data_IF_875422597947
#
_entry.id   IF_875422597947
#
_cell.length_a   1.000
_cell.length_b   1.000
_cell.length_c   1.000
_cell.angle_alpha   90.00
_cell.angle_beta   90.00
_cell.angle_gamma   90.00
#
_symmetry.space_group_name_H-M   'P 1'
#
loop_
_entity.id
_entity.type
_entity.pdbx_description
1 polymer ?
#
# COMPACT_ATOMS: atom_id res chain seq x y z
N UNK A 1 -17.13 -2.43 -43.78
CA UNK A 1 -17.94 -2.46 -42.46
C UNK A 1 -17.04 -3.20 -40.93
N UNK A 2 -16.00 -1.96 -40.69
CA UNK A 2 -15.25 -2.21 -39.54
C UNK A 2 -16.07 -2.58 -38.10
N UNK A 3 -16.29 -3.70 -37.55
CA UNK A 3 -16.52 -3.96 -36.61
C UNK A 3 -15.61 -3.62 -35.08
N UNK A 4 -15.80 -2.41 -34.53
CA UNK A 4 -15.03 -2.36 -33.40
C UNK A 4 -15.13 -3.33 -32.16
N UNK A 5 -14.49 -3.91 -31.73
CA UNK A 5 -14.46 -5.01 -30.56
C UNK A 5 -15.10 -3.50 -29.98
N UNK A 6 -15.76 -4.80 -28.81
CA UNK A 6 -16.65 -3.55 -27.46
C UNK A 6 -15.35 -3.36 -26.62
N UNK A 7 -15.24 -2.03 -25.91
CA UNK A 7 -14.43 -1.56 -24.91
C UNK A 7 -14.18 -2.41 -24.30
N UNK A 8 -13.43 -2.86 -23.12
CA UNK A 8 -13.40 -3.77 -22.13
C UNK A 8 -14.43 -2.60 -20.92
N UNK A 9 -15.38 -3.76 -20.10
CA UNK A 9 -16.09 -2.88 -18.89
C UNK A 9 -15.25 -2.24 -18.23
N UNK A 10 -15.18 -0.95 -17.68
CA UNK A 10 -14.69 0.15 -16.64
C UNK A 10 -14.53 -1.34 -15.48
N UNK A 11 -12.74 -1.47 -15.34
CA UNK A 11 -13.19 -2.46 -13.90
C UNK A 11 -12.73 -1.25 -12.51
N UNK A 12 -13.63 -1.64 -12.04
CA UNK A 12 -13.72 -0.78 -10.37
C UNK A 12 -12.74 -0.89 -9.49
N UNK A 13 -12.19 0.38 -8.91
CA UNK A 13 -11.12 0.34 -7.75
C UNK A 13 -11.69 -0.49 -6.86
N UNK A 14 -11.25 -1.44 -5.85
CA UNK A 14 -11.79 -2.65 -4.91
C UNK A 14 -11.71 -1.54 -3.66
N UNK A 15 -11.42 -0.49 -3.47
CA UNK A 15 -11.06 0.95 -2.40
C UNK A 15 -11.95 1.43 -2.55
N UNK A 16 -12.59 2.32 -3.45
CA UNK A 16 -13.77 3.24 -3.35
C UNK A 16 -14.76 2.77 -4.68
N UNK A 17 -14.49 2.21 -4.93
CA UNK A 17 -15.60 1.40 -6.13
C UNK A 17 -15.93 2.41 -7.65
N UNK A 18 -14.87 3.37 -7.69
CA UNK A 18 -14.94 4.10 -8.95
C UNK A 18 -14.01 2.86 -9.91
N UNK A 19 -14.51 3.45 -10.87
CA UNK A 19 -14.03 3.34 -12.09
C UNK A 19 -12.11 3.41 -12.56
N UNK A 20 -11.69 2.60 -12.40
CA UNK A 20 -10.10 2.84 -12.73
C UNK A 20 -9.93 2.37 -14.35
N UNK A 21 -9.48 3.53 -14.51
CA UNK A 21 -9.82 4.27 -16.41
C UNK A 21 -8.20 3.92 -16.81
N UNK A 22 -7.44 2.96 -16.07
CA UNK A 22 -6.47 2.32 -16.24
C UNK A 22 -5.92 1.39 -15.17
N UNK A 23 -5.81 0.04 -15.30
CA UNK A 23 -5.63 -0.52 -14.30
C UNK A 23 -3.90 -1.11 -13.73
N UNK A 24 -3.40 -0.21 -15.02
CA UNK A 24 -1.63 -0.02 -14.95
C UNK A 24 -1.04 1.08 -13.99
N UNK A 25 -2.01 1.83 -14.07
CA UNK A 25 -2.12 3.36 -12.92
C UNK A 25 -2.80 3.69 -11.88
N UNK A 26 -2.10 3.63 -10.49
CA UNK A 26 -2.36 3.90 -9.81
C UNK A 26 -1.99 5.22 -8.80
N UNK A 27 -3.37 6.03 -8.58
CA UNK A 27 -3.02 7.13 -7.94
C UNK A 27 -3.08 7.19 -6.74
N UNK A 28 -1.90 7.86 -6.11
CA UNK A 28 -1.64 7.81 -4.26
C UNK A 28 -1.80 9.53 -4.26
N UNK A 29 -2.49 9.98 -2.99
CA UNK A 29 -2.29 11.46 -3.07
C UNK A 29 -2.32 11.68 -1.47
N UNK A 30 -1.08 12.63 -1.05
CA UNK A 30 -0.49 13.44 -0.38
C UNK A 30 -1.71 14.21 0.69
N UNK A 31 -2.30 14.31 1.84
CA UNK A 31 -3.34 15.63 2.27
C UNK A 31 -2.70 16.78 1.93
N UNK A 32 -1.26 17.14 2.53
CA UNK A 32 -0.82 18.06 2.69
C UNK A 32 0.79 18.23 2.86
N UNK A 33 1.42 18.91 2.59
CA UNK A 33 3.03 19.05 2.61
C UNK A 33 3.34 18.93 4.69
N UNK A 34 4.61 18.13 4.42
CA UNK A 34 4.95 17.87 5.53
C UNK A 34 4.91 18.66 6.73
N UNK A 35 5.53 20.09 6.36
CA UNK A 35 5.69 21.21 7.18
C UNK A 35 4.02 21.44 7.95
N UNK A 36 2.87 21.25 7.04
CA UNK A 36 1.63 21.40 7.54
C UNK A 36 1.58 21.09 8.92
N UNK A 37 1.80 19.84 9.59
CA UNK A 37 1.65 18.88 10.23
C UNK A 37 2.29 19.66 11.45
N UNK A 38 3.38 20.64 11.71
CA UNK A 38 4.05 20.92 12.55
C UNK A 38 3.22 22.43 13.02
N UNK A 39 2.88 22.65 12.19
CA UNK A 39 1.74 23.89 12.21
C UNK A 39 0.41 24.16 12.67
N UNK A 40 -0.42 25.07 13.36
CA UNK A 40 -1.46 24.87 13.69
C UNK A 40 -2.30 25.69 12.41
N UNK A 41 -3.74 24.81 12.65
CA UNK A 41 -4.69 24.51 10.74
C UNK A 41 -4.99 26.15 10.61
N UNK A 42 -5.15 27.19 11.91
CA UNK A 42 -5.40 28.78 11.21
C UNK A 42 -4.18 28.95 10.83
N UNK A 43 -2.92 28.74 10.36
CA UNK A 43 -1.65 28.95 9.84
C UNK A 43 -1.97 28.96 8.09
N UNK A 44 -2.91 28.03 7.98
CA UNK A 44 -2.91 27.52 6.29
C UNK A 44 -3.52 28.65 5.49
N UNK A 45 -3.67 29.03 4.46
CA UNK A 45 -3.90 29.70 3.32
C UNK A 45 -4.64 29.13 2.47
N UNK A 46 -5.46 28.95 1.23
CA UNK A 46 -5.42 28.29 0.57
C UNK A 46 -6.33 28.74 -0.57
N UNK A 47 -5.37 30.40 -1.24
CA UNK A 47 -5.59 31.17 -2.23
C UNK A 47 -6.16 30.56 -3.27
N UNK A 48 -7.26 30.05 -3.77
CA UNK A 48 -7.82 29.43 -4.71
C UNK A 48 -8.22 27.62 -4.85
N UNK A 49 -7.44 26.91 -5.80
CA UNK A 49 -7.89 25.75 -6.11
C UNK A 49 -7.07 24.88 -4.60
N UNK A 50 -7.32 23.39 -4.63
CA UNK A 50 -6.96 22.72 -3.62
C UNK A 50 -5.80 22.65 -3.72
N UNK A 51 -4.88 22.46 -5.07
CA UNK A 51 -3.92 22.55 -5.24
C UNK A 51 -3.16 23.59 -4.77
N UNK A 52 -2.89 24.32 -4.16
CA UNK A 52 -2.46 25.99 -3.52
C UNK A 52 -2.52 25.69 -2.22
N UNK A 53 -1.78 25.97 -1.40
CA UNK A 53 -1.10 25.67 -0.17
C UNK A 53 -0.26 27.03 -0.09
N UNK A 54 -0.70 28.16 0.78
CA UNK A 54 0.68 28.71 1.63
C UNK A 54 0.42 28.30 3.09
N UNK A 55 1.79 28.45 3.65
CA UNK A 55 1.41 27.95 4.97
C UNK A 55 2.36 29.28 6.09
N UNK A 56 1.86 30.39 6.67
CA UNK A 56 2.23 31.30 7.38
C UNK A 56 3.17 30.25 8.36
N UNK A 57 4.65 30.90 8.17
CA UNK A 57 5.72 30.61 8.52
C UNK A 57 6.68 29.25 8.31
N UNK A 58 6.17 28.84 6.79
CA UNK A 58 6.75 27.60 6.34
C UNK A 58 6.65 28.29 5.08
N UNK A 59 5.68 28.65 4.22
CA UNK A 59 6.39 28.94 2.46
C UNK A 59 5.29 28.75 1.94
N UNK A 60 5.29 28.60 0.52
CA UNK A 60 4.45 28.64 -0.36
C UNK A 60 4.05 27.13 -1.23
N UNK A 61 3.31 26.52 -1.82
CA UNK A 61 3.51 25.01 -1.75
C UNK A 61 2.26 24.79 -3.02
N UNK A 62 2.66 24.01 -4.28
CA UNK A 62 1.61 23.72 -5.18
C UNK A 62 1.87 22.33 -5.05
N UNK A 63 0.43 21.43 -5.32
CA UNK A 63 0.37 20.09 -5.78
C UNK A 63 0.81 19.98 -6.86
N UNK A 64 1.53 18.59 -7.01
CA UNK A 64 2.12 18.06 -8.61
C UNK A 64 1.72 16.36 -8.36
N UNK A 65 1.92 16.36 -9.28
CA UNK A 65 2.07 14.50 -10.00
C UNK A 65 3.32 14.19 -9.91
N UNK A 66 3.62 13.37 -9.15
CA UNK A 66 5.41 12.43 -9.20
C UNK A 66 4.99 10.98 -9.52
N UNK A 67 5.35 10.97 -10.99
CA UNK A 67 5.41 9.45 -11.73
C UNK A 67 6.27 8.56 -11.17
N UNK A 68 6.02 7.37 -10.70
CA UNK A 68 7.06 6.63 -10.67
C UNK A 68 6.93 4.94 -11.37
N UNK A 69 7.86 4.65 -11.79
CA UNK A 69 7.50 3.47 -12.77
C UNK A 69 7.95 2.03 -11.86
N UNK A 70 6.96 1.59 -11.84
CA UNK A 70 7.39 0.14 -11.27
C UNK A 70 7.52 -0.63 -12.09
N UNK A 71 7.71 -2.50 -11.45
CA UNK A 71 8.01 -3.26 -12.27
C UNK A 71 6.41 -3.98 -12.45
N UNK A 72 6.74 -4.36 -13.92
CA UNK A 72 5.43 -5.21 -14.04
C UNK A 72 4.37 -4.08 -15.25
N UNK A 73 5.22 -3.15 -15.68
CA UNK A 73 4.67 -2.42 -16.13
C UNK A 73 3.16 -1.30 -15.85
N UNK A 74 3.71 -1.49 -14.59
CA UNK A 74 2.87 -0.45 -13.14
C UNK A 74 3.16 0.81 -12.90
N UNK A 75 2.44 2.65 -13.50
CA UNK A 75 2.68 3.48 -13.05
C UNK A 75 1.98 3.59 -11.70
N UNK A 76 3.04 4.11 -10.56
CA UNK A 76 2.40 4.85 -9.33
C UNK A 76 2.59 6.68 -9.66
N UNK A 77 1.19 6.92 -9.44
CA UNK A 77 1.21 8.53 -9.65
C UNK A 77 1.27 9.41 -8.54
N UNK A 78 2.07 9.71 -7.99
CA UNK A 78 1.75 10.74 -6.47
C UNK A 78 1.55 12.00 -6.59
N UNK A 79 0.73 12.43 -5.89
CA UNK A 79 -0.13 13.92 -5.78
C UNK A 79 0.97 14.34 -4.95
N UNK A 80 1.76 14.48 -4.66
CA UNK A 80 2.70 15.42 -3.62
C UNK A 80 2.85 16.83 -4.12
N UNK A 81 3.09 17.58 -2.73
CA UNK A 81 3.49 18.92 -2.39
C UNK A 81 4.66 19.56 -2.94
N UNK A 82 4.89 20.22 -3.99
CA UNK A 82 6.74 20.97 -4.21
C UNK A 82 6.63 22.57 -3.36
N UNK A 83 7.28 22.02 -2.73
CA UNK A 83 7.85 24.06 -1.98
C UNK A 83 8.13 25.21 -3.20
N UNK A 84 7.51 25.64 -3.17
CA UNK A 84 7.89 27.29 -4.30
C UNK A 84 8.04 28.32 -3.52
N UNK A 85 8.69 29.65 -4.59
CA UNK A 85 8.90 30.40 -4.28
C UNK A 85 7.22 31.04 -4.83
N UNK A 86 7.12 32.72 -3.65
CA UNK A 86 6.20 33.57 -3.77
C UNK A 86 5.72 33.81 -5.48
N UNK A 87 6.69 33.80 -6.11
CA UNK A 87 6.01 34.44 -7.62
C UNK A 87 6.04 33.48 -8.06
N UNK A 88 6.40 31.72 -8.37
CA UNK A 88 6.14 31.02 -9.10
C UNK A 88 4.01 30.58 -8.55
N UNK A 89 4.06 30.48 -6.69
CA UNK A 89 3.06 30.51 -6.23
C UNK A 89 1.64 31.68 -6.54
N UNK A 90 2.34 33.24 -6.93
CA UNK A 90 1.08 33.89 -7.13
C UNK A 90 0.91 33.45 -8.75
N UNK A 91 1.68 33.42 -9.49
CA UNK A 91 1.32 32.75 -11.12
C UNK A 91 0.85 31.50 -11.17
N UNK A 92 1.06 31.36 -10.57
CA UNK A 92 0.33 29.89 -10.27
C UNK A 92 -1.47 29.97 -10.25
N UNK A 93 -1.46 30.63 -9.13
CA UNK A 93 -2.95 31.33 -8.50
C UNK A 93 -3.33 32.08 -9.61
N UNK A 94 -2.92 32.99 -10.42
CA UNK A 94 -3.26 33.66 -11.46
C UNK A 94 -3.60 33.20 -12.95
N UNK A 95 -2.95 31.91 -12.81
CA UNK A 95 -3.50 31.62 -14.49
C UNK A 95 -4.15 29.92 -13.97
N UNK A 96 -3.95 29.80 -13.25
CA UNK A 96 -4.79 28.23 -12.46
C UNK A 96 -6.41 27.71 -13.61
N UNK A 97 -7.53 28.84 -13.78
CA UNK A 97 -8.38 28.96 -14.30
C UNK A 97 -8.80 29.30 -15.97
N UNK A 98 -7.00 29.86 -16.33
CA UNK A 98 -7.23 30.15 -18.05
C UNK A 98 -6.75 29.13 -18.50
N UNK A 99 -7.72 28.55 -19.25
CA UNK A 99 -7.38 27.58 -19.95
C UNK A 99 -6.29 27.68 -21.30
N UNK A 100 -5.63 28.93 -21.40
CA UNK A 100 -4.71 29.10 -22.68
C UNK A 100 -3.17 29.23 -21.79
N UNK A 101 -3.26 29.99 -20.64
CA UNK A 101 -1.94 30.39 -19.99
C UNK A 101 -1.91 29.07 -18.87
N UNK A 102 -2.79 28.18 -18.32
CA UNK A 102 -2.21 27.43 -17.55
C UNK A 102 -1.41 26.44 -18.33
N UNK A 103 -1.48 25.85 -19.53
CA UNK A 103 -0.42 24.77 -20.12
C UNK A 103 1.00 25.36 -20.03
N UNK A 104 1.07 26.60 -20.27
CA UNK A 104 2.35 27.52 -19.71
C UNK A 104 2.95 27.28 -18.62
N UNK A 105 2.28 26.84 -17.45
CA UNK A 105 2.69 26.79 -16.24
C UNK A 105 3.76 26.26 -15.96
N UNK A 106 5.09 26.29 -15.33
CA UNK A 106 6.20 25.74 -14.74
C UNK A 106 6.32 25.83 -13.46
N UNK A 107 6.31 24.69 -12.74
CA UNK A 107 6.37 24.45 -11.55
C UNK A 107 7.81 24.08 -11.07
N UNK A 108 8.93 25.38 -10.99
CA UNK A 108 10.39 24.74 -10.08
C UNK A 108 9.91 25.04 -8.58
N UNK A 109 10.77 23.80 -8.19
CA UNK A 109 10.64 23.80 -6.17
C UNK A 109 11.13 22.61 -5.68
N UNK A 110 11.27 22.65 -4.71
CA UNK A 110 11.54 21.17 -3.65
C UNK A 110 10.65 20.35 -3.15
N UNK A 111 10.62 19.04 -3.42
CA UNK A 111 9.43 18.19 -2.52
C UNK A 111 9.35 18.31 -1.40
N UNK A 112 8.41 19.01 -0.82
CA UNK A 112 7.75 18.66 0.10
C UNK A 112 6.89 17.78 0.94
N UNK A 113 7.25 16.36 0.57
CA UNK A 113 6.83 15.21 1.34
C UNK A 113 7.60 14.37 1.04
N UNK A 114 7.57 13.33 2.38
CA UNK A 114 8.63 12.54 2.68
C UNK A 114 8.26 10.93 1.93
N UNK A 115 8.30 10.81 0.84
CA UNK A 115 7.51 9.97 -0.01
C UNK A 115 8.21 8.69 0.71
N UNK A 116 7.50 7.74 1.07
CA UNK A 116 8.07 6.22 0.94
C UNK A 116 8.42 5.32 -0.67
N UNK A 117 9.18 4.59 -0.46
CA UNK A 117 10.11 4.16 0.59
C UNK A 117 11.10 4.84 0.89
N UNK A 118 11.56 6.30 -0.37
CA UNK A 118 12.75 6.82 -0.42
C UNK A 118 12.73 7.86 0.59
N UNK A 119 11.47 8.37 1.78
CA UNK A 119 11.34 9.68 2.25
C UNK A 119 12.58 10.63 2.84
N UNK A 120 13.68 10.91 3.45
CA UNK A 120 14.52 11.59 3.49
C UNK A 120 15.32 11.85 2.27
N UNK A 121 15.55 11.13 1.33
CA UNK A 121 16.28 10.68 0.58
C UNK A 121 16.07 11.93 -0.96
N UNK A 122 15.21 12.13 -0.72
CA UNK A 122 13.98 12.36 -1.40
C UNK A 122 13.57 13.51 -1.53
N UNK A 123 13.38 14.06 0.18
CA UNK A 123 12.89 15.17 0.52
C UNK A 123 13.57 16.38 0.16
N UNK A 124 12.78 17.53 -0.08
CA UNK A 124 13.95 18.66 -0.34
C UNK A 124 14.55 18.19 -2.04
N UNK A 125 14.25 17.48 -2.44
CA UNK A 125 15.14 17.32 -3.67
C UNK A 125 14.24 18.33 -4.36
N UNK A 126 15.06 18.76 -5.50
CA UNK A 126 14.60 20.31 -6.43
C UNK A 126 13.93 19.34 -7.85
N UNK A 127 13.00 19.80 -8.07
CA UNK A 127 12.22 18.91 -9.48
C UNK A 127 11.45 20.15 -10.56
N UNK A 128 11.23 19.79 -11.54
CA UNK A 128 10.70 20.89 -12.23
C UNK A 128 9.13 20.32 -12.98
N UNK A 129 8.09 20.81 -12.70
CA UNK A 129 6.84 20.17 -13.34
C UNK A 129 6.41 21.19 -14.05
N UNK A 130 5.59 20.57 -15.27
CA UNK A 130 4.89 21.02 -16.38
C UNK A 130 3.55 20.45 -16.31
N UNK A 131 2.56 21.06 -17.19
CA UNK A 131 1.94 20.82 -17.49
C UNK A 131 1.57 19.89 -19.13
N UNK A 132 1.25 18.51 -18.59
CA UNK A 132 0.93 17.67 -20.36
C UNK A 132 -0.53 17.33 -20.59
N UNK A 133 -1.36 17.48 -19.71
CA UNK A 133 -3.03 17.45 -19.69
C UNK A 133 -3.15 18.39 -18.94
N UNK A 134 -4.36 19.64 -19.52
CA UNK A 134 -4.63 21.04 -19.00
C UNK A 134 -5.61 20.42 -18.12
N UNK A 135 -6.63 19.46 -17.90
CA UNK A 135 -7.43 19.00 -16.92
C UNK A 135 -6.75 18.33 -15.59
N UNK A 136 -5.55 18.08 -15.66
CA UNK A 136 -4.41 17.47 -14.54
C UNK A 136 -3.95 18.41 -14.51
N UNK A 137 -3.23 17.96 -13.02
CA UNK A 137 -2.21 18.77 -11.93
C UNK A 137 -1.22 18.46 -12.88
N UNK A 138 0.40 19.59 -12.60
CA UNK A 138 1.22 19.80 -12.96
C UNK A 138 2.08 18.07 -12.83
N UNK A 139 2.93 17.71 -13.98
CA UNK A 139 3.71 16.44 -14.15
C UNK A 139 4.74 16.76 -13.67
N UNK A 140 5.60 16.23 -12.26
CA UNK A 140 7.18 16.39 -12.09
C UNK A 140 7.58 15.51 -12.86
N UNK A 141 8.66 16.56 -14.06
CA UNK A 141 9.13 15.46 -15.50
C UNK A 141 10.47 15.74 -15.41
N UNK A 142 11.25 16.41 -14.70
CA UNK A 142 12.97 16.64 -14.64
C UNK A 142 13.20 17.02 -12.97
N UNK A 143 14.39 15.92 -12.55
CA UNK A 143 14.68 15.96 -11.54
C UNK A 143 15.92 16.42 -11.35
N UNK A 144 16.57 17.62 -10.05
CA UNK A 144 17.80 18.40 -10.08
C UNK A 144 18.39 17.42 -9.17
N UNK A 145 19.46 16.93 -9.52
CA UNK A 145 20.11 16.12 -8.63
C UNK A 145 20.30 14.46 -8.57
N UNK A 146 21.05 13.85 -7.60
CA UNK A 146 21.47 12.29 -8.01
C UNK A 146 20.11 11.51 -7.76
N UNK A 147 19.61 12.02 -6.63
CA UNK A 147 18.33 11.30 -6.00
C UNK A 147 17.02 11.90 -6.56
N UNK A 148 16.32 12.75 -7.27
CA UNK A 148 15.82 12.85 -7.72
C UNK A 148 15.55 12.86 -9.27
N UNK A 149 16.61 12.59 -10.03
CA UNK A 149 17.25 11.51 -11.13
C UNK A 149 17.05 10.44 -11.15
N UNK A 150 17.51 9.86 -10.23
CA UNK A 150 17.04 8.12 -9.57
C UNK A 150 15.55 8.05 -9.96
N UNK A 151 15.13 8.69 -9.17
CA UNK A 151 13.62 8.40 -8.50
C UNK A 151 12.33 8.56 -9.92
N UNK A 152 12.87 9.69 -10.57
CA UNK A 152 12.13 9.47 -12.15
C UNK A 152 12.46 8.60 -13.22
N UNK A 153 13.98 8.53 -12.77
CA UNK A 153 14.33 7.66 -14.05
C UNK A 153 14.41 5.82 -13.88
N UNK A 154 14.54 5.32 -12.79
CA UNK A 154 14.61 3.93 -12.13
C UNK A 154 13.48 3.40 -12.41
N UNK A 155 13.24 2.09 -12.34
CA UNK A 155 12.00 1.19 -12.22
C UNK A 155 12.17 0.56 -11.50
N UNK A 156 11.34 0.80 -10.04
CA UNK A 156 11.52 -0.02 -8.51
C UNK A 156 10.40 -1.12 -8.72
N UNK A 157 10.85 -2.03 -7.62
CA UNK A 157 9.82 -3.28 -7.48
C UNK A 157 8.81 -2.46 -6.89
N UNK A 158 7.58 -3.34 -7.53
CA UNK A 158 6.38 -2.65 -7.27
C UNK A 158 5.16 -2.64 -5.78
N UNK A 159 5.87 -4.41 -5.90
CA UNK A 159 5.64 -4.56 -4.13
C UNK A 159 6.50 -4.23 -3.33
N UNK A 160 7.55 -4.08 -3.06
CA UNK A 160 8.18 -3.18 -2.02
C UNK A 160 7.83 -1.54 -2.11
N UNK A 161 7.50 -1.11 -3.26
CA UNK A 161 7.06 0.66 -3.32
C UNK A 161 5.51 0.16 -2.36
N UNK A 162 4.88 -0.30 -3.32
CA UNK A 162 3.27 -0.26 -2.68
C UNK A 162 2.76 -0.98 -1.55
N UNK A 163 3.85 -2.08 -0.94
CA UNK A 163 3.44 -2.11 0.59
C UNK A 163 3.65 -0.95 1.57
N UNK A 164 4.30 0.00 1.30
CA UNK A 164 4.52 1.34 2.20
C UNK A 164 3.55 1.88 2.17
N UNK A 165 2.46 2.05 1.68
CA UNK A 165 1.37 3.04 1.56
C UNK A 165 0.19 1.97 2.66
N UNK A 166 -0.01 2.07 3.39
CA UNK A 166 -0.95 1.98 4.86
C UNK A 166 -2.45 2.19 4.15
N UNK A 167 -3.25 2.98 3.35
CA UNK A 167 -4.14 3.15 2.86
C UNK A 167 -4.62 1.95 1.61
N UNK A 168 -5.69 1.76 2.01
CA UNK A 168 -6.31 0.50 0.43
C UNK A 168 -5.86 0.91 -0.93
N UNK A 169 -5.11 -0.03 -1.26
CA UNK A 169 -4.81 -0.10 -2.70
C UNK A 169 -5.76 -0.83 -3.69
N UNK A 170 -6.29 -0.55 -5.16
CA UNK A 170 -6.90 -0.75 -5.65
C UNK A 170 -6.32 -2.20 -6.19
N UNK A 171 -5.32 -2.48 -5.65
CA UNK A 171 -4.42 -3.89 -6.09
C UNK A 171 -4.07 -4.53 -5.12
N UNK A 172 -4.09 -5.97 -5.43
CA UNK A 172 -3.22 -7.06 -4.29
C UNK A 172 -1.54 -6.53 -4.24
N UNK A 173 -0.68 -6.67 -2.96
CA UNK A 173 0.09 -6.25 -3.05
C UNK A 173 0.90 -7.67 -2.18
N UNK A 174 2.01 -7.83 -2.13
CA UNK A 174 2.87 -8.88 -1.65
C UNK A 174 3.65 -7.65 -0.54
N UNK A 175 3.34 -8.21 0.93
CA UNK A 175 3.64 -7.49 1.86
C UNK A 175 4.85 -8.44 2.65
N UNK A 176 5.97 -7.70 3.09
CA UNK A 176 7.08 -8.44 3.97
C UNK A 176 6.68 -7.93 4.84
N UNK A 177 6.93 -8.93 5.85
CA UNK A 177 6.31 -9.76 7.06
C UNK A 177 7.60 -9.50 8.17
N UNK A 178 9.05 -9.19 7.97
CA UNK A 178 10.51 -9.39 8.09
C UNK A 178 10.34 -10.96 8.76
N UNK A 179 11.32 -11.00 9.02
CA UNK A 179 12.49 -12.28 9.04
C UNK A 179 12.05 -13.37 8.07
N UNK A 180 12.07 -12.66 6.77
CA UNK A 180 12.53 -13.16 5.58
C UNK A 180 10.68 -13.96 5.06
N UNK A 181 9.32 -13.39 5.95
CA UNK A 181 8.26 -13.79 5.67
C UNK A 181 7.66 -12.58 4.82
N UNK A 182 6.63 -13.40 4.04
CA UNK A 182 5.45 -12.44 3.02
C UNK A 182 4.21 -12.94 3.06
N UNK A 183 3.03 -11.96 2.52
CA UNK A 183 1.89 -12.71 2.19
C UNK A 183 1.17 -11.49 1.62
N UNK A 184 0.64 -11.95 0.55
CA UNK A 184 -0.70 -10.97 -0.34
C UNK A 184 -1.66 -10.13 0.70
N UNK A 185 -1.10 -8.83 1.17
CA UNK A 185 -2.33 -8.24 1.16
C UNK A 185 -3.33 -7.82 0.61
N UNK A 186 -4.45 -8.22 0.60
CA UNK A 186 -5.98 -7.80 -0.68
C UNK A 186 -6.12 -6.90 -0.86
N UNK A 187 -6.94 -6.54 -2.55
CA UNK A 187 -6.64 -5.33 -2.81
C UNK A 187 -7.75 -4.59 -2.30
N UNK A 188 -7.99 -3.41 -2.00
CA UNK A 188 -9.03 -2.75 -0.69
C UNK A 188 -8.64 -2.83 0.59
N UNK A 189 -7.52 -3.63 1.32
CA UNK A 189 -7.08 -3.71 2.38
C UNK A 189 -6.17 -2.48 2.79
N UNK A 190 -6.80 -1.82 4.13
CA UNK A 190 -5.52 -0.98 4.17
C UNK A 190 -4.15 -2.01 5.57
N UNK A 191 -2.97 -1.26 5.90
CA UNK A 191 -2.19 -1.85 6.46
C UNK A 191 -1.72 -1.42 7.85
N UNK A 192 -1.54 -2.35 8.55
CA UNK A 192 -0.97 -1.31 10.06
C UNK A 192 -0.24 -2.47 11.10
N UNK A 193 0.68 -2.04 12.12
CA UNK A 193 0.95 -2.69 12.25
C UNK A 193 0.43 -2.41 14.25
N UNK A 194 0.33 -3.38 15.08
CA UNK A 194 -0.39 -3.10 16.18
C UNK A 194 -0.30 -4.96 16.70
N UNK A 195 -0.17 -4.24 18.14
CA UNK A 195 0.11 -5.79 18.98
C UNK A 195 1.07 -6.83 18.85
N UNK A 196 2.32 -6.22 17.77
CA UNK A 196 3.01 -7.45 17.44
C UNK A 196 2.70 -8.32 16.27
N UNK A 197 1.88 -8.30 15.70
CA UNK A 197 1.57 -8.71 14.28
C UNK A 197 1.00 -7.13 13.44
N UNK A 198 0.94 -7.86 12.06
CA UNK A 198 0.37 -6.64 11.06
C UNK A 198 -0.74 -7.59 10.82
N UNK A 199 -1.34 -5.94 10.41
CA UNK A 199 -2.75 -5.96 10.58
C UNK A 199 -3.61 -5.54 9.07
N UNK A 200 -4.35 -6.12 8.18
CA UNK A 200 -4.80 -5.98 6.81
C UNK A 200 -6.33 -5.78 7.34
N UNK A 201 -7.14 -4.62 6.77
CA UNK A 201 -8.35 -4.81 7.40
C UNK A 201 -9.20 -4.10 6.00
N UNK A 202 -10.03 -4.79 5.64
CA UNK A 202 -11.16 -3.77 5.01
C UNK A 202 -12.46 -3.45 5.55
N UNK A 203 -13.49 -3.41 4.89
CA UNK A 203 -14.74 -3.21 6.18
C UNK A 203 -15.70 -4.37 6.53
N UNK A 204 -15.37 -5.15 5.80
CA UNK A 204 -16.34 -6.54 6.09
C UNK A 204 -15.51 -7.56 6.41
N UNK A 205 -13.86 -7.43 6.30
CA UNK A 205 -12.82 -8.46 6.41
C UNK A 205 -11.85 -7.58 6.88
N UNK A 206 -10.79 -8.52 7.85
CA UNK A 206 -9.67 -8.51 8.19
C UNK A 206 -8.51 -9.98 8.69
N UNK A 207 -7.27 -9.37 8.10
CA UNK A 207 -6.48 -10.65 8.61
C UNK A 207 -5.63 -10.19 9.57
N UNK A 208 -5.22 -10.65 10.37
CA UNK A 208 -3.77 -10.36 11.39
C UNK A 208 -2.85 -11.61 11.01
N UNK A 209 -1.70 -11.04 10.63
CA UNK A 209 -0.56 -11.88 10.73
C UNK A 209 0.73 -11.56 11.99
N UNK A 210 1.09 -12.74 12.54
CA UNK A 210 2.28 -12.83 13.73
C UNK A 210 3.70 -13.78 13.45
N UNK A 211 4.46 -13.54 13.43
CA UNK A 211 5.71 -14.43 13.43
C UNK A 211 6.16 -14.98 14.61
N UNK A 212 6.49 -16.11 15.25
CA UNK A 212 6.89 -16.94 15.63
C UNK A 212 7.92 -18.11 15.41
N UNK A 213 8.79 -18.05 16.79
CA UNK A 213 9.92 -18.74 16.63
C UNK A 213 10.28 -20.23 17.55
N UNK A 214 10.51 -21.12 17.48
CA UNK A 214 10.61 -22.45 18.26
C UNK A 214 11.77 -21.90 19.04
N UNK A 215 11.68 -22.07 20.05
CA UNK A 215 12.85 -22.24 21.13
C UNK A 215 13.11 -23.57 21.39
N UNK A 216 12.89 -24.45 21.20
CA UNK A 216 13.10 -25.72 21.00
C UNK A 216 14.00 -26.44 19.91
N UNK A 217 15.42 -26.54 20.02
CA UNK A 217 16.02 -26.95 18.77
C UNK A 217 15.83 -28.10 18.29
N UNK A 218 15.37 -28.83 16.74
CA UNK A 218 15.38 -29.91 16.64
C UNK A 218 13.83 -30.29 16.71
N UNK A 219 13.00 -29.91 17.03
CA UNK A 219 11.82 -30.39 17.02
C UNK A 219 11.25 -30.00 15.30
N UNK A 220 10.37 -31.68 15.12
CA UNK A 220 9.42 -31.61 13.93
C UNK A 220 8.52 -30.02 14.10
N UNK A 221 8.56 -29.92 12.19
CA UNK A 221 7.14 -28.81 12.16
C UNK A 221 6.26 -29.59 12.99
N UNK A 222 5.68 -30.54 12.46
CA UNK A 222 4.50 -30.80 12.98
C UNK A 222 4.08 -30.70 14.80
N UNK A 223 5.87 -31.28 15.23
CA UNK A 223 5.22 -31.00 17.08
C UNK A 223 5.34 -29.46 17.29
N UNK A 224 5.76 -28.48 16.60
CA UNK A 224 6.43 -27.04 16.89
C UNK A 224 4.71 -26.57 16.69
N UNK A 225 4.10 -27.14 15.16
CA UNK A 225 2.29 -26.43 14.95
C UNK A 225 1.83 -27.35 16.39
N UNK A 226 2.23 -28.70 16.79
CA UNK A 226 1.21 -29.08 17.98
C UNK A 226 1.52 -27.80 18.77
N UNK A 227 2.40 -27.29 19.71
CA UNK A 227 2.35 -26.78 20.44
C UNK A 227 1.56 -25.09 20.21
N UNK A 228 1.51 -24.66 19.13
CA UNK A 228 0.79 -23.75 18.72
C UNK A 228 -0.57 -23.73 18.72
N UNK A 229 -0.97 -24.80 18.54
CA UNK A 229 -2.43 -25.17 18.51
C UNK A 229 -2.74 -25.81 20.00
N UNK A 230 -1.74 -25.66 20.78
CA UNK A 230 -2.04 -26.23 22.45
C UNK A 230 -3.58 -25.40 22.71
N UNK A 231 -3.71 -23.94 22.25
CA UNK A 231 -5.04 -23.22 23.04
C UNK A 231 -6.06 -23.47 22.08
N UNK A 232 -6.00 -23.83 20.70
CA UNK A 232 -7.24 -23.86 19.53
C UNK A 232 -8.39 -24.40 20.44
N UNK A 233 -9.50 -24.02 19.53
CA UNK A 233 -11.01 -24.76 20.07
C UNK A 233 -10.94 -25.68 19.50
N UNK A 234 -11.72 -26.62 20.04
CA UNK A 234 -11.94 -28.29 19.09
C UNK A 234 -13.07 -27.94 17.38
N UNK A 235 -11.73 -28.60 16.83
CA UNK A 235 -12.30 -27.90 15.69
C UNK A 235 -13.40 -28.94 15.16
N UNK A 236 -14.56 -28.51 14.11
CA UNK A 236 -15.29 -29.46 13.96
C UNK A 236 -14.65 -30.12 12.89
N UNK A 237 -14.94 -31.75 12.43
CA UNK A 237 -14.66 -32.56 11.22
C UNK A 237 -14.82 -31.69 9.98
N UNK A 238 -14.32 -31.94 8.66
CA UNK A 238 -14.06 -31.27 7.87
C UNK A 238 -13.81 -29.43 7.86
N UNK A 239 -13.98 -29.20 8.96
CA UNK A 239 -13.14 -27.58 8.94
C UNK A 239 -11.71 -27.64 9.19
N UNK A 240 -10.81 -28.15 8.57
CA UNK A 240 -9.65 -28.09 8.46
C UNK A 240 -9.01 -28.34 7.24
N UNK A 241 -7.94 -27.96 7.36
CA UNK A 241 -7.02 -28.20 6.32
C UNK A 241 -5.66 -28.27 6.24
N UNK A 242 -5.13 -29.66 6.60
CA UNK A 242 -3.33 -30.08 6.55
C UNK A 242 -2.59 -30.05 5.31
N UNK A 243 -1.59 -29.04 5.00
CA UNK A 243 -0.43 -29.42 3.68
C UNK A 243 0.93 -29.54 4.60
N UNK A 244 1.31 -30.77 3.81
CA UNK A 244 2.79 -30.49 3.72
C UNK A 244 3.25 -29.97 2.74
N UNK A 245 4.63 -29.26 2.95
CA UNK A 245 5.33 -28.44 1.93
C UNK A 245 6.56 -29.64 1.78
N UNK A 246 6.91 -29.57 0.41
CA UNK A 246 7.79 -30.28 -0.34
C UNK A 246 9.13 -30.20 0.37
N UNK A 247 9.62 -28.91 1.26
CA UNK A 247 10.91 -28.36 1.56
C UNK A 247 10.83 -29.06 3.27
N UNK A 248 9.39 -29.69 3.65
CA UNK A 248 9.39 -30.36 5.25
C UNK A 248 9.23 -29.84 6.03
N UNK A 249 8.33 -28.54 5.61
CA UNK A 249 7.46 -27.58 6.45
C UNK A 249 5.95 -28.09 6.34
N UNK A 250 5.14 -27.53 7.42
CA UNK A 250 3.68 -28.06 7.61
C UNK A 250 2.81 -26.62 7.33
N UNK A 251 1.77 -26.88 6.71
CA UNK A 251 0.39 -26.07 7.04
C UNK A 251 -0.80 -26.36 7.60
N UNK A 252 -1.30 -25.89 8.46
CA UNK A 252 -2.80 -25.95 8.58
C UNK A 252 -3.09 -25.10 9.02
N UNK A 253 -4.81 -25.14 8.64
CA UNK A 253 -5.73 -24.19 8.56
C UNK A 253 -6.91 -24.70 9.06
N UNK A 254 -7.50 -24.32 10.37
CA UNK A 254 -9.26 -24.16 10.69
C UNK A 254 -9.89 -22.93 10.81
N UNK A 255 -11.13 -23.66 10.26
CA UNK A 255 -12.64 -22.35 10.35
C UNK A 255 -13.58 -22.73 10.72
N UNK A 256 -14.45 -21.44 11.65
CA UNK A 256 -15.59 -22.06 12.36
C UNK A 256 -16.49 -20.83 12.46
N UNK A 257 -17.74 -20.47 12.70
CA UNK A 257 -18.77 -19.55 13.10
C UNK A 257 -18.90 -19.47 14.25
N UNK A 258 -18.05 -18.54 15.35
CA UNK A 258 -18.41 -17.95 16.96
C UNK A 258 -19.86 -18.26 17.11
N UNK A 259 -20.13 -18.92 17.79
CA UNK A 259 -21.86 -18.72 18.91
C UNK A 259 -22.13 -17.58 19.44
N UNK A 260 -21.44 -16.25 19.44
CA UNK A 260 -21.59 -15.28 20.43
C UNK A 260 -21.25 -14.30 20.70
N UNK A 261 -21.27 -13.42 19.46
CA UNK A 261 -20.45 -11.97 19.02
C UNK A 261 -21.39 -10.74 19.01
N UNK A 262 -23.17 -11.41 18.98
CA UNK A 262 -24.36 -10.70 18.35
C UNK A 262 -24.20 -9.65 16.81
N UNK A 263 -23.36 -10.44 15.88
CA UNK A 263 -23.17 -9.64 14.74
C UNK A 263 -22.40 -11.60 14.04
N UNK A 264 -22.99 -12.23 12.80
CA UNK A 264 -22.36 -13.28 12.64
C UNK A 264 -21.13 -13.09 11.89
N UNK A 265 -19.99 -14.02 12.60
CA UNK A 265 -18.40 -13.77 12.03
C UNK A 265 -18.08 -14.69 11.59
N UNK A 266 -17.43 -15.34 10.79
CA UNK A 266 -16.63 -16.34 10.03
C UNK A 266 -15.00 -16.22 10.63
N UNK A 267 -14.78 -17.09 11.63
CA UNK A 267 -13.49 -16.60 11.52
C UNK A 267 -12.36 -17.85 10.93
N UNK A 268 -11.03 -17.53 10.55
CA UNK A 268 -9.77 -18.74 9.92
C UNK A 268 -8.59 -18.57 10.79
N UNK A 269 -8.25 -19.45 11.62
CA UNK A 269 -7.15 -19.08 11.65
C UNK A 269 -6.20 -20.48 11.01
N UNK A 270 -5.31 -19.79 11.34
CA UNK A 270 -4.02 -20.96 10.01
C UNK A 270 -2.73 -20.58 10.49
N UNK A 271 -1.89 -21.46 9.99
CA UNK A 271 -0.21 -21.89 10.71
C UNK A 271 0.05 -21.43 9.36
N UNK A 272 2.38 -21.68 9.20
CA UNK A 272 2.69 -22.07 8.58
C UNK A 272 4.08 -22.38 9.04
N UNK A 273 4.36 -23.85 9.07
CA UNK A 273 5.52 -23.94 9.77
C UNK A 273 6.72 -24.19 9.05
N UNK A 274 8.30 -23.74 9.29
CA UNK A 274 8.89 -24.51 8.49
C UNK A 274 10.19 -25.24 9.07
N UNK A 275 11.08 -25.58 8.14
CA UNK A 275 11.90 -26.83 9.18
C UNK A 275 12.72 -26.12 9.87
N UNK A 276 13.07 -24.72 9.58
CA UNK A 276 14.31 -23.66 10.71
C UNK A 276 13.45 -23.68 11.64
N UNK A 277 11.82 -23.79 12.54
CA UNK A 277 11.37 -23.87 13.64
C UNK A 277 11.07 -22.43 13.20
N UNK A 278 10.84 -21.70 12.46
CA UNK A 278 10.41 -20.66 12.33
C UNK A 278 8.94 -20.77 11.74
N UNK A 279 7.76 -19.71 12.08
CA UNK A 279 6.34 -20.15 11.88
C UNK A 279 5.75 -18.55 11.37
N UNK A 280 4.63 -18.15 10.48
CA UNK A 280 3.79 -17.54 10.70
C UNK A 280 2.35 -17.93 10.67
N UNK A 281 1.32 -17.74 12.05
CA UNK A 281 0.50 -17.36 12.25
C UNK A 281 -0.69 -16.92 11.58
N UNK A 282 -1.86 -16.83 11.28
CA UNK A 282 -2.59 -16.17 10.55
C UNK A 282 -3.50 -15.69 10.40
N UNK A 283 -4.96 -14.96 11.30
CA UNK A 283 -6.55 -15.42 11.57
C UNK A 283 -6.75 -14.15 10.69
N UNK A 284 -7.66 -14.65 10.27
CA UNK A 284 -9.19 -13.99 9.15
C UNK A 284 -10.44 -14.05 9.68
N UNK A 285 -10.83 -12.45 9.56
CA UNK A 285 -12.11 -12.59 10.48
C UNK A 285 -12.64 -11.81 9.49
N UNK A 286 -14.18 -12.41 9.05
CA UNK A 286 -15.33 -12.07 7.77
C UNK A 286 -16.75 -11.83 7.76
N UNK A 287 -17.37 -11.63 7.07
CA UNK A 287 -18.93 -11.18 7.82
C UNK A 287 -19.28 -12.55 6.70
N UNK A 288 -19.25 -12.67 5.71
CA UNK A 288 -20.38 -13.76 4.77
C UNK A 288 -19.22 -15.69 4.38
N UNK A 289 -20.24 -16.58 4.74
CA UNK A 289 -19.27 -17.24 4.50
C UNK A 289 -18.40 -17.64 3.45
N UNK A 290 -18.82 -17.59 2.32
CA UNK A 290 -18.59 -17.41 0.69
C UNK A 290 -17.46 -16.87 0.73
N UNK A 291 -17.05 -16.20 1.64
CA UNK A 291 -15.02 -15.09 1.91
C UNK A 291 -14.25 -16.31 2.33
N UNK A 292 -14.88 -17.13 2.79
CA UNK A 292 -13.99 -18.12 2.97
C UNK A 292 -12.58 -18.94 2.40
N UNK A 293 -12.53 -19.06 0.42
CA UNK A 293 -12.30 -19.46 -0.16
C UNK A 293 -10.94 -18.42 -0.45
N UNK A 294 -11.76 -16.65 -0.05
CA UNK A 294 -10.36 -15.62 0.01
C UNK A 294 -9.32 -16.03 1.18
N UNK A 295 -10.09 -16.46 2.41
CA UNK A 295 -9.32 -16.36 3.66
C UNK A 295 -7.98 -17.42 3.29
N UNK A 296 -8.48 -18.67 2.59
CA UNK A 296 -7.84 -19.68 2.02
C UNK A 296 -6.57 -19.36 1.59
N UNK A 297 -7.10 -18.18 0.31
CA UNK A 297 -6.60 -17.61 -0.50
C UNK A 297 -5.23 -16.94 0.25
N UNK A 298 -5.52 -16.04 0.97
CA UNK A 298 -4.26 -15.52 2.05
C UNK A 298 -3.54 -16.03 2.54
N UNK A 299 -4.22 -17.16 3.37
CA UNK A 299 -3.08 -17.87 3.78
C UNK A 299 -2.37 -18.85 3.11
N UNK A 300 -2.60 -19.21 1.63
CA UNK A 300 -2.12 -19.95 1.03
C UNK A 300 -0.58 -19.06 -0.06
N UNK A 301 -1.02 -17.80 0.30
CA UNK A 301 -0.11 -16.68 -0.09
C UNK A 301 0.69 -16.85 0.41
N UNK A 302 0.89 -16.68 1.99
CA UNK A 302 2.21 -16.79 2.87
C UNK A 302 3.38 -17.44 1.88
N UNK A 303 4.82 -17.19 2.38
CA UNK A 303 5.89 -17.30 1.93
C UNK A 303 7.04 -16.83 2.32
N UNK A 304 7.91 -17.63 2.81
CA UNK A 304 9.24 -17.08 3.57
C UNK A 304 10.30 -17.97 2.52
N UNK A 305 11.19 -16.89 2.30
CA UNK A 305 12.20 -16.74 1.40
C UNK A 305 13.13 -16.94 2.34
N UNK A 306 14.07 -17.71 2.50
CA UNK A 306 15.32 -17.97 3.40
C UNK A 306 16.31 -17.33 2.90
N UNK A 307 17.04 -16.48 3.29
CA UNK A 307 18.00 -15.52 3.30
C UNK A 307 18.07 -14.22 3.07
N UNK A 308 16.54 -13.88 3.20
CA UNK A 308 16.41 -12.48 2.77
C UNK A 308 15.96 -11.64 4.52
N UNK A 309 17.20 -10.93 5.11
CA UNK A 309 17.26 -10.47 6.45
C UNK A 309 16.76 -8.76 5.62
N UNK A 310 15.76 -8.39 4.92
CA UNK A 310 14.93 -7.38 5.33
C UNK A 310 14.99 -6.37 6.07
N UNK A 311 15.35 -5.58 6.82
CA UNK A 311 15.07 -4.72 8.15
C UNK A 311 13.79 -3.74 7.74
N UNK A 312 12.59 -3.98 8.24
CA UNK A 312 12.21 -2.24 7.90
C UNK A 312 12.37 -1.19 8.04
#
# INVERSE_FOLDING_TARGET
MSTSAPAPAPTTCSCCGDALVDERRIDVRFGLPDAAFELPEEARRSPGPSALLALDGAGFFVRCLLPVRLTGDTELVLGAWVEVDEETFLRAAEIWDDEVAYPELLVRGRLANAVRPWGEEVLGAEFTGRISDPEELPYLVEGHGPEAVRLLGETWDRDDVLARFPHPLPVAVRTDLDEGWSVERTAGFSARFENGADQFAAQDRSVAVGLFQDTEPGRAPEDFLAALLGRAPEVPEGQHHTERLPDGGVRYAFWFTPRDTGRTRHELTAYAVEPDGSAAGLFCSYEEPEQQPWALHVWRSLRRDAGAVTSR
#
